data_IF_111343030033
#
_entry.id   IF_111343030033
#
_cell.length_a   1.000
_cell.length_b   1.000
_cell.length_c   1.000
_cell.angle_alpha   90.00
_cell.angle_beta   90.00
_cell.angle_gamma   90.00
#
_symmetry.space_group_name_H-M   'P 1'
#
loop_
_entity.id
_entity.type
_entity.pdbx_description
1 polymer ?
#
# COMPACT_ATOMS: atom_id res chain seq x y z
N UNK A 1 10.05 -4.88 3.85
CA UNK A 1 10.03 -5.02 4.10
C UNK A 1 10.47 -5.50 4.51
N UNK A 2 10.81 -5.87 4.51
CA UNK A 2 10.14 -5.85 5.43
C UNK A 2 11.17 -5.97 6.25
N UNK A 3 11.30 -5.45 6.51
CA UNK A 3 11.22 -5.44 6.80
C UNK A 3 11.71 -5.67 7.74
N UNK A 4 11.17 -5.41 7.69
CA UNK A 4 11.27 -5.51 9.11
C UNK A 4 11.80 -5.99 9.85
N UNK A 5 11.77 -6.04 9.62
CA UNK A 5 11.82 -6.01 10.65
C UNK A 5 12.66 -6.66 11.17
N UNK A 6 12.58 -6.83 11.13
CA UNK A 6 12.94 -6.84 12.23
C UNK A 6 13.45 -6.56 12.43
N UNK A 7 13.26 -6.22 13.07
CA UNK A 7 13.83 -5.93 13.51
C UNK A 7 13.51 -5.36 14.14
N UNK A 8 13.01 -5.10 14.50
CA UNK A 8 13.31 -5.03 15.49
C UNK A 8 12.82 -5.88 16.05
N UNK A 9 12.59 -6.07 16.06
CA UNK A 9 12.33 -6.31 16.96
C UNK A 9 12.51 -6.20 17.74
N UNK A 10 12.53 -6.87 17.88
CA UNK A 10 12.63 -6.63 18.69
C UNK A 10 12.74 -6.50 19.64
N UNK A 11 12.67 -6.22 19.42
CA UNK A 11 13.01 -6.02 20.77
C UNK A 11 12.36 -5.65 21.41
N UNK A 12 12.00 -5.67 22.02
CA UNK A 12 11.20 -4.90 22.17
C UNK A 12 10.60 -5.38 22.95
N UNK A 13 10.43 -6.38 22.71
CA UNK A 13 9.65 -6.87 22.93
C UNK A 13 9.70 -8.02 24.37
N UNK A 14 10.52 -7.67 24.31
CA UNK A 14 11.02 -8.51 25.42
C UNK A 14 10.70 -8.56 26.76
N UNK A 15 9.25 -8.10 26.82
CA UNK A 15 9.13 -7.73 28.45
C UNK A 15 8.15 -8.91 28.68
N UNK A 16 7.06 -9.34 27.89
CA UNK A 16 6.09 -10.26 28.52
C UNK A 16 6.10 -11.33 27.38
N UNK A 17 5.82 -12.88 28.21
CA UNK A 17 5.34 -13.42 27.08
C UNK A 17 4.13 -13.01 26.57
N UNK A 18 3.14 -12.19 27.12
CA UNK A 18 1.73 -12.53 26.34
C UNK A 18 1.84 -11.30 25.97
N UNK A 19 2.68 -10.13 26.18
CA UNK A 19 2.63 -8.93 24.85
C UNK A 19 3.43 -9.39 23.21
N UNK A 20 4.13 -10.20 24.21
CA UNK A 20 5.00 -10.83 23.09
C UNK A 20 4.22 -11.69 21.58
N UNK A 21 3.56 -12.47 22.38
CA UNK A 21 2.83 -13.43 21.27
C UNK A 21 1.45 -12.90 20.77
N UNK A 22 0.79 -11.52 21.65
CA UNK A 22 -0.11 -11.14 20.53
C UNK A 22 0.30 -10.03 20.40
N UNK A 23 2.00 -9.51 19.76
CA UNK A 23 2.63 -8.70 18.81
C UNK A 23 2.86 -9.80 17.77
N UNK A 24 3.35 -11.01 18.20
CA UNK A 24 3.37 -11.66 16.71
C UNK A 24 2.65 -12.27 16.40
N UNK A 25 1.08 -12.11 16.51
CA UNK A 25 -0.13 -12.39 16.31
C UNK A 25 -0.62 -11.28 15.00
N UNK A 26 -0.25 -10.11 15.99
CA UNK A 26 -0.59 -9.01 15.30
C UNK A 26 -0.33 -8.76 13.75
N UNK A 27 1.52 -8.92 14.56
CA UNK A 27 2.52 -8.70 13.03
C UNK A 27 2.01 -9.74 11.67
N UNK A 28 1.87 -11.18 11.95
CA UNK A 28 1.52 -11.99 11.55
C UNK A 28 0.11 -11.54 10.39
N UNK A 29 -0.58 -11.13 11.13
CA UNK A 29 -1.74 -10.82 10.69
C UNK A 29 -1.87 -9.43 9.36
N UNK A 30 -1.05 -8.50 9.91
CA UNK A 30 -0.94 -7.45 9.61
C UNK A 30 -0.10 -8.02 8.21
N UNK A 31 0.88 -8.49 7.92
CA UNK A 31 1.74 -9.26 7.22
C UNK A 31 0.75 -9.74 5.89
N UNK A 32 0.11 -10.28 6.40
CA UNK A 32 -1.27 -11.27 5.54
C UNK A 32 -1.72 -10.37 4.73
N UNK A 33 -2.20 -8.82 5.55
CA UNK A 33 -3.24 -7.94 4.84
C UNK A 33 -2.38 -7.03 4.14
N UNK A 34 -1.20 -6.77 4.22
CA UNK A 34 -0.40 -5.95 3.06
C UNK A 34 -0.20 -7.28 2.20
N UNK A 35 0.37 -8.34 2.02
CA UNK A 35 0.32 -9.18 1.08
C UNK A 35 -1.21 -9.05 0.24
N UNK A 36 -2.69 -9.32 0.91
CA UNK A 36 -3.63 -8.55 0.12
C UNK A 36 -3.93 -7.60 -0.51
N UNK A 37 -3.39 -6.54 0.21
CA UNK A 37 -3.22 -5.54 -0.25
C UNK A 37 -2.69 -5.72 -1.71
N UNK A 38 -0.91 -5.88 -1.72
CA UNK A 38 -0.38 -6.22 -2.83
C UNK A 38 -1.23 -6.96 -4.24
N UNK A 39 -1.67 -8.15 -3.82
CA UNK A 39 -2.23 -8.67 -4.49
C UNK A 39 -3.72 -8.36 -5.67
N UNK A 40 -4.44 -7.63 -4.58
CA UNK A 40 -5.60 -7.03 -4.61
C UNK A 40 -5.65 -5.29 -4.80
N UNK A 41 -4.63 -4.99 -5.14
CA UNK A 41 -4.46 -3.22 -5.07
C UNK A 41 -5.20 -2.91 -6.60
N UNK A 42 -5.29 -3.55 -7.41
CA UNK A 42 -5.78 -2.83 -8.88
C UNK A 42 -7.87 -2.85 -8.77
N UNK A 43 -8.58 -3.53 -7.43
CA UNK A 43 -9.48 -3.59 -7.03
C UNK A 43 -9.81 -2.90 -6.12
N UNK A 44 -11.33 -2.49 -6.05
CA UNK A 44 -11.47 -1.14 -5.34
C UNK A 44 -11.86 -2.12 -3.63
N UNK A 45 -11.03 -1.70 -3.12
CA UNK A 45 -10.77 -2.09 -1.96
C UNK A 45 -10.96 -1.05 -0.85
N UNK A 46 -11.99 -1.27 0.26
CA UNK A 46 -12.79 -0.32 1.04
C UNK A 46 -11.64 -0.39 2.71
N UNK A 47 -11.84 0.94 3.02
CA UNK A 47 -11.22 0.40 4.60
C UNK A 47 -12.50 -0.65 5.73
N UNK A 48 -13.45 -0.91 5.25
CA UNK A 48 -14.25 -1.50 6.19
C UNK A 48 -13.98 -2.74 5.34
N UNK A 49 -13.67 -3.11 4.07
CA UNK A 49 -14.29 -4.11 3.66
C UNK A 49 -12.56 -5.08 4.34
N UNK A 50 -11.27 -4.60 3.86
CA UNK A 50 -10.35 -4.51 5.12
C UNK A 50 -10.11 -4.85 5.91
N UNK A 51 -10.66 -4.20 6.67
CA UNK A 51 -10.39 -4.00 8.67
C UNK A 51 -11.39 -5.18 8.94
N UNK A 52 -12.26 -5.77 8.40
CA UNK A 52 -13.00 -7.06 8.68
C UNK A 52 -12.14 -8.13 8.05
N UNK A 53 -11.83 -7.78 7.05
CA UNK A 53 -10.91 -9.13 6.75
C UNK A 53 -9.39 -9.43 7.56
N UNK A 54 -9.25 -8.21 8.03
CA UNK A 54 -8.09 -8.68 9.36
C UNK A 54 -8.82 -8.71 10.53
N UNK A 55 -10.10 -8.27 10.93
CA UNK A 55 -10.48 -8.74 11.94
C UNK A 55 -10.56 -7.94 13.19
N UNK A 56 -11.05 -6.47 12.72
CA UNK A 56 -10.80 -5.31 13.62
C UNK A 56 -11.63 -4.54 12.92
N UNK A 57 -12.39 -3.64 14.41
CA UNK A 57 -12.66 -2.60 13.96
C UNK A 57 -12.38 -1.40 13.17
N UNK A 58 -12.78 -0.54 12.77
CA UNK A 58 -12.21 0.50 11.04
C UNK A 58 -11.33 1.06 12.16
N UNK A 59 -11.63 1.63 13.41
CA UNK A 59 -10.84 2.45 14.07
C UNK A 59 -9.39 1.65 14.66
N UNK A 60 -9.52 0.50 15.16
CA UNK A 60 -8.47 -0.07 15.71
C UNK A 60 -7.25 -0.44 14.61
N UNK A 61 -8.05 -1.13 13.26
CA UNK A 61 -7.26 -1.05 12.43
C UNK A 61 -6.33 -0.18 11.56
N UNK A 62 -7.14 1.18 11.99
CA UNK A 62 -6.29 2.30 11.44
C UNK A 62 -5.37 2.23 12.20
N UNK A 63 -5.25 2.65 13.41
CA UNK A 63 -4.15 2.51 14.34
C UNK A 63 -2.99 1.46 14.37
N UNK A 64 -3.73 0.51 14.14
CA UNK A 64 -2.46 -0.35 13.93
C UNK A 64 -1.50 -0.86 12.81
N UNK A 65 -2.83 -0.37 11.48
CA UNK A 65 -1.78 -0.39 10.35
C UNK A 65 -0.68 0.79 10.57
N UNK A 66 -1.25 1.92 11.00
CA UNK A 66 -0.29 3.32 10.90
C UNK A 66 0.85 2.48 12.04
N UNK A 67 1.04 1.25 12.54
CA UNK A 67 2.07 0.93 13.68
C UNK A 67 2.47 -0.04 12.93
N UNK A 68 2.16 -0.56 12.45
CA UNK A 68 3.08 -1.73 11.57
C UNK A 68 3.52 -1.23 10.05
N UNK A 69 2.89 -0.34 9.67
CA UNK A 69 3.52 0.12 8.22
C UNK A 69 3.95 1.56 7.97
N UNK A 70 3.61 2.24 9.32
CA UNK A 70 4.14 3.52 9.31
C UNK A 70 3.44 4.41 8.27
N UNK A 71 1.95 4.39 7.50
CA UNK A 71 1.01 4.92 6.99
C UNK A 71 -0.16 4.24 6.98
N UNK A 72 -1.16 5.14 6.56
CA UNK A 72 -2.48 5.09 6.27
C UNK A 72 -2.77 3.85 5.08
N UNK A 73 -4.14 3.57 5.83
CA UNK A 73 -3.85 2.82 5.05
C UNK A 73 -4.22 2.70 3.43
N UNK A 74 -4.83 3.88 2.93
CA UNK A 74 -5.16 4.89 1.80
C UNK A 74 -3.68 5.15 1.10
N UNK A 75 -3.11 5.21 2.06
CA UNK A 75 -1.89 6.23 1.06
C UNK A 75 -0.90 4.48 0.90
N UNK A 76 -0.83 3.57 1.63
CA UNK A 76 -0.45 2.37 1.17
C UNK A 76 -0.39 1.49 0.11
N UNK A 77 -2.30 1.57 0.24
CA UNK A 77 -2.69 1.22 -1.42
C UNK A 77 -2.27 2.41 -2.56
N UNK A 78 -2.30 3.34 -2.30
CA UNK A 78 -2.25 4.45 -3.36
C UNK A 78 -0.43 3.95 -3.99
N UNK A 79 0.28 3.60 -3.15
CA UNK A 79 1.41 3.64 -2.90
C UNK A 79 1.57 2.28 -3.62
N UNK A 80 1.27 1.34 -3.35
CA UNK A 80 1.16 -0.01 -4.75
C UNK A 80 0.50 0.03 -6.18
N UNK A 81 -0.60 0.91 -6.25
CA UNK A 81 -1.23 1.43 -7.08
C UNK A 81 0.10 2.11 -8.47
N UNK A 82 0.60 2.96 -7.65
CA UNK A 82 1.39 3.46 -8.35
C UNK A 82 2.61 2.93 -8.68
N UNK A 83 3.14 2.05 -8.07
CA UNK A 83 3.74 1.14 -8.39
C UNK A 83 3.92 -0.14 -9.93
N UNK A 84 2.44 -0.33 -9.65
CA UNK A 84 1.91 -0.89 -10.80
C UNK A 84 2.10 0.07 -11.83
N UNK A 85 1.76 1.18 -11.85
CA UNK A 85 1.38 1.83 -12.38
C UNK A 85 2.88 2.31 -13.36
N UNK A 86 3.83 2.40 -12.84
CA UNK A 86 5.54 2.75 -13.28
C UNK A 86 5.47 1.44 -14.15
N UNK A 87 5.37 0.40 -14.18
CA UNK A 87 5.57 -0.61 -14.55
C UNK A 87 4.68 -0.55 -15.91
N UNK A 88 3.28 -0.11 -16.12
CA UNK A 88 2.48 -0.18 -17.32
C UNK A 88 2.81 1.71 -18.20
N UNK A 89 3.51 2.58 -17.32
CA UNK A 89 4.00 3.62 -18.09
C UNK A 89 5.19 3.48 -18.98
N UNK A 90 6.05 2.07 -18.79
CA UNK A 90 6.93 1.62 -19.56
C UNK A 90 6.16 1.24 -20.51
N UNK A 91 4.98 1.00 -21.08
CA UNK A 91 4.62 0.51 -22.39
C UNK A 91 3.76 1.16 -23.30
N UNK A 92 4.71 2.25 -24.10
CA UNK A 92 4.34 3.33 -24.81
C UNK A 92 2.96 3.45 -25.18
N UNK A 93 2.69 2.00 -25.42
CA UNK A 93 1.02 1.54 -26.07
C UNK A 93 -0.06 1.68 -25.18
N UNK A 94 0.39 1.86 -24.07
CA UNK A 94 -0.83 1.99 -22.65
C UNK A 94 -0.63 3.62 -22.64
N UNK A 95 -1.99 4.06 -22.81
CA UNK A 95 -2.28 5.24 -22.67
C UNK A 95 -2.14 6.25 -21.20
N UNK A 96 -1.79 7.45 -20.39
CA UNK A 96 -1.86 7.70 -19.30
C UNK A 96 -3.46 6.99 -18.85
N UNK A 97 -4.43 7.36 -19.57
CA UNK A 97 -5.86 7.20 -18.98
C UNK A 97 -5.81 5.59 -18.38
N UNK A 98 -5.26 4.56 -19.35
CA UNK A 98 -4.96 3.36 -19.19
C UNK A 98 -4.54 2.62 -18.19
N UNK A 99 -3.49 3.48 -18.22
CA UNK A 99 -2.76 3.51 -16.97
C UNK A 99 -3.40 3.28 -16.24
N UNK A 100 -4.07 5.01 -15.10
CA UNK A 100 -4.96 4.83 -14.47
C UNK A 100 -5.74 3.70 -13.61
N UNK A 101 -6.43 4.04 -14.65
CA UNK A 101 -7.48 2.43 -15.08
C UNK A 101 -7.12 0.92 -14.72
N UNK A 102 -6.25 0.75 -15.07
CA UNK A 102 -5.46 -0.84 -15.11
C UNK A 102 -4.64 -0.49 -13.53
N UNK A 103 -4.22 0.50 -13.06
CA UNK A 103 -3.39 0.21 -11.39
C UNK A 103 -4.65 0.40 -10.97
N UNK A 104 -5.62 0.40 -11.12
CA UNK A 104 -6.70 0.52 -10.01
C UNK A 104 -7.30 1.74 -9.41
N UNK A 105 -6.93 3.28 -9.88
CA UNK A 105 -7.15 4.19 -10.04
C UNK A 105 -9.13 4.30 -10.13
N UNK A 106 -9.88 5.46 -9.09
CA UNK A 106 -11.24 5.26 -9.77
C UNK A 106 -11.60 6.14 -10.84
N UNK A 107 -10.39 7.38 -11.18
CA UNK A 107 -10.55 8.31 -12.38
C UNK A 107 -9.55 8.94 -12.77
N UNK A 108 -9.21 9.10 -13.76
CA UNK A 108 -7.47 9.51 -14.45
C UNK A 108 -6.96 10.57 -13.63
N UNK A 109 -8.08 11.98 -12.94
CA UNK A 109 -7.80 12.66 -12.34
C UNK A 109 -6.60 12.63 -10.54
N UNK A 110 -7.51 11.22 -10.18
CA UNK A 110 -6.91 11.20 -9.11
C UNK A 110 -5.77 10.43 -8.77
N UNK A 111 -5.69 9.43 -10.54
CA UNK A 111 -4.23 8.99 -10.35
C UNK A 111 -2.63 10.14 -11.04
N UNK A 112 -3.32 11.37 -11.51
CA UNK A 112 -2.38 12.10 -11.46
C UNK A 112 -2.34 13.12 -10.47
N UNK A 113 -3.28 13.25 -9.88
CA UNK A 113 -2.25 13.86 -8.46
C UNK A 113 -1.53 13.03 -7.53
N UNK A 114 -2.31 11.64 -7.67
CA UNK A 114 -1.44 10.79 -6.89
C UNK A 114 -0.29 10.62 -7.17
N UNK A 115 0.09 10.27 -8.30
CA UNK A 115 1.10 9.96 -9.17
C UNK A 115 2.18 11.84 -8.78
N UNK A 116 1.55 12.61 -9.32
CA UNK A 116 2.33 14.15 -8.91
C UNK A 116 3.11 13.93 -7.47
N UNK A 117 2.33 13.66 -6.68
CA UNK A 117 2.87 13.65 -5.28
C UNK A 117 3.76 12.86 -4.98
N UNK A 118 3.20 11.50 -5.61
CA UNK A 118 4.59 10.75 -5.24
C UNK A 118 5.45 10.49 -6.02
N UNK A 119 5.93 11.39 -7.22
CA UNK A 119 6.68 10.82 -8.03
C UNK A 119 7.45 12.16 -8.30
N UNK A 120 6.96 13.20 -7.98
CA UNK A 120 7.35 14.82 -8.19
C UNK A 120 7.13 14.98 -9.65
N UNK A 121 6.50 14.73 -10.51
CA UNK A 121 5.99 14.71 -11.77
C UNK A 121 4.77 14.46 -12.40
N UNK A 122 4.72 14.54 -13.67
CA UNK A 122 2.89 13.95 -13.72
C UNK A 122 3.35 12.35 -14.66
N UNK A 123 2.15 11.74 -14.89
CA UNK A 123 2.74 10.58 -15.40
C UNK A 123 3.68 10.70 -16.62
N UNK A 124 3.16 11.87 -17.49
CA UNK A 124 3.23 12.16 -18.98
C UNK A 124 4.90 12.80 -18.78
N UNK A 125 4.80 13.61 -18.19
CA UNK A 125 6.23 13.67 -17.73
C UNK A 125 7.23 12.69 -17.74
N UNK A 126 7.14 11.99 -17.04
CA UNK A 126 7.65 10.95 -16.40
C UNK A 126 8.23 10.16 -17.41
N UNK A 127 7.21 9.52 -18.37
CA UNK A 127 7.32 8.80 -19.29
C UNK A 127 8.47 9.35 -20.67
N UNK A 128 8.40 10.62 -20.70
CA UNK A 128 9.05 11.50 -21.21
C UNK A 128 10.55 11.45 -21.06
N UNK A 129 10.44 11.29 -19.58
CA UNK A 129 11.72 11.88 -19.13
C UNK A 129 12.73 10.81 -18.98
N UNK A 130 11.82 8.90 -18.70
CA UNK A 130 12.66 8.02 -18.36
C UNK A 130 12.08 7.04 -19.43
N UNK A 131 11.31 7.01 -20.36
CA UNK A 131 10.56 6.02 -21.30
C UNK A 131 11.01 6.44 -22.72
N UNK A 132 11.13 7.84 -22.98
CA UNK A 132 11.37 8.19 -24.06
C UNK A 132 10.76 8.94 -24.75
#
# INVERSE_FOLDING_TARGET
VLVLIGRHHTASSCNFNVGRHKQQEYLERFLSICEYIDTHCTEDITLDEISKIAGFSKYHFTRLFKQFTNNTFYKYLNQKRIELALTLLADSNISVTETAMQSGFANPSTFIRVFKAEKGCTPTEFRKMFIG
#
